data_IF_213807344436
#
_entry.id   IF_213807344436
#
_cell.length_a   1.000
_cell.length_b   1.000
_cell.length_c   1.000
_cell.angle_alpha   90.00
_cell.angle_beta   90.00
_cell.angle_gamma   90.00
#
_symmetry.space_group_name_H-M   'P 1'
#
loop_
_entity.id
_entity.type
_entity.pdbx_description
1 polymer ?
#
# COMPACT_ATOMS: atom_id res chain seq x y z
N UNK A 1 -14.20 -27.38 4.21
CA UNK A 1 -13.71 -26.08 3.94
C UNK A 1 -13.60 -25.26 5.57
N UNK A 2 -11.56 -25.52 5.69
CA UNK A 2 -11.93 -24.63 7.52
C UNK A 2 -12.35 -23.10 7.21
N UNK A 3 -13.00 -22.81 8.28
CA UNK A 3 -13.02 -21.40 8.01
C UNK A 3 -11.66 -20.81 8.49
N UNK A 4 -10.90 -21.02 9.18
CA UNK A 4 -9.69 -20.42 8.80
C UNK A 4 -9.43 -20.21 7.50
N UNK A 5 -9.00 -20.80 6.84
CA UNK A 5 -8.50 -20.55 5.31
C UNK A 5 -9.11 -19.50 4.54
N UNK A 6 -10.46 -19.83 5.40
CA UNK A 6 -11.81 -18.84 3.80
C UNK A 6 -11.32 -17.08 4.65
N UNK A 7 -11.13 -16.65 6.14
CA UNK A 7 -10.88 -15.56 6.52
C UNK A 7 -9.71 -15.03 6.17
N UNK A 8 -8.28 -15.88 6.03
CA UNK A 8 -7.25 -15.52 5.74
C UNK A 8 -7.27 -15.34 3.75
N UNK A 9 -8.25 -15.59 3.67
CA UNK A 9 -7.99 -15.67 1.68
C UNK A 9 -8.93 -14.90 1.42
N UNK A 10 -10.20 -14.23 2.89
CA UNK A 10 -10.80 -12.73 2.40
C UNK A 10 -9.93 -11.40 2.90
N UNK A 11 -9.10 -11.55 4.05
CA UNK A 11 -8.42 -10.43 3.94
C UNK A 11 -7.38 -9.94 3.15
N UNK A 12 -6.58 -11.37 2.61
CA UNK A 12 -5.70 -10.78 1.60
C UNK A 12 -6.40 -10.87 0.02
N UNK A 13 -7.65 -10.95 0.06
CA UNK A 13 -8.54 -10.52 -1.24
C UNK A 13 -9.22 -9.17 -1.12
N UNK A 14 -9.05 -8.89 -0.05
CA UNK A 14 -9.61 -7.05 0.77
C UNK A 14 -8.31 -6.23 0.20
N UNK A 15 -7.32 -6.71 0.96
CA UNK A 15 -6.44 -5.57 1.29
C UNK A 15 -5.72 -5.57 -0.80
N UNK A 16 -5.79 -6.55 -1.85
CA UNK A 16 -5.65 -6.68 -2.86
C UNK A 16 -6.59 -5.46 -3.71
N UNK A 17 -7.98 -5.75 -3.24
CA UNK A 17 -9.19 -5.10 -4.04
C UNK A 17 -8.88 -3.31 -3.94
N UNK A 18 -8.03 -3.14 -2.50
CA UNK A 18 -8.13 -1.70 -2.05
C UNK A 18 -6.96 -1.16 -2.80
N UNK A 19 -5.63 -2.02 -2.58
CA UNK A 19 -4.76 -1.68 -4.04
C UNK A 19 -4.91 -1.22 -5.34
N UNK A 20 -5.90 -2.10 -6.15
CA UNK A 20 -6.01 -1.56 -7.35
C UNK A 20 -7.18 -0.39 -7.32
N UNK A 21 -7.89 -0.20 -6.18
CA UNK A 21 -9.26 0.89 -6.37
C UNK A 21 -8.18 2.24 -6.11
N UNK A 22 -6.89 1.91 -5.18
CA UNK A 22 -5.83 2.89 -5.24
C UNK A 22 -5.13 3.67 -6.78
N UNK A 23 -4.95 2.40 -7.33
CA UNK A 23 -4.03 2.44 -8.42
C UNK A 23 -5.23 3.01 -9.44
N UNK A 24 -6.44 2.64 -9.93
CA UNK A 24 -7.22 3.11 -10.70
C UNK A 24 -7.87 4.48 -10.48
N UNK A 25 -7.95 5.34 -8.82
CA UNK A 25 -7.83 6.81 -8.68
C UNK A 25 -6.94 7.05 -8.80
N UNK A 26 -5.57 6.72 -9.18
CA UNK A 26 -4.22 7.67 -9.29
C UNK A 26 -4.27 7.46 -10.91
N UNK A 27 -4.57 6.76 -11.82
CA UNK A 27 -4.92 6.84 -13.03
C UNK A 27 -5.57 8.00 -13.68
N UNK A 28 -7.34 7.57 -12.80
CA UNK A 28 -8.11 8.93 -13.05
C UNK A 28 -7.65 10.29 -12.95
N UNK A 29 -6.58 10.64 -11.62
CA UNK A 29 -6.32 11.53 -11.51
C UNK A 29 -5.35 12.21 -12.48
N UNK A 30 -4.58 10.93 -12.67
CA UNK A 30 -3.67 11.62 -14.20
C UNK A 30 -4.40 11.86 -15.38
N UNK A 31 -5.07 11.01 -15.95
CA UNK A 31 -5.64 11.07 -17.38
C UNK A 31 -6.58 12.50 -17.11
N UNK A 32 -7.27 12.95 -15.61
CA UNK A 32 -8.09 14.23 -15.77
C UNK A 32 -6.74 15.37 -15.65
N UNK A 33 -5.35 15.29 -15.50
CA UNK A 33 -4.79 16.46 -15.51
C UNK A 33 -4.07 16.83 -16.82
N UNK A 34 -4.03 15.40 -17.50
CA UNK A 34 -3.77 15.70 -18.82
C UNK A 34 -4.62 15.88 -19.58
N UNK A 35 -5.82 15.10 -19.71
CA UNK A 35 -7.11 16.01 -20.68
C UNK A 35 -7.24 17.55 -20.29
N UNK A 36 -6.71 18.04 -19.21
CA UNK A 36 -6.61 19.90 -18.90
C UNK A 36 -5.37 20.18 -20.10
N UNK A 37 -4.33 19.48 -19.75
CA UNK A 37 -2.81 20.17 -20.52
C UNK A 37 -3.61 20.25 -22.25
N UNK A 38 -3.93 19.10 -22.90
CA UNK A 38 -4.07 18.63 -24.22
C UNK A 38 -5.27 19.75 -24.47
N UNK A 39 -6.74 20.01 -23.95
CA UNK A 39 -7.49 20.69 -24.10
C UNK A 39 -6.69 22.46 -23.79
N UNK A 40 -6.05 22.64 -22.89
CA UNK A 40 -5.61 23.64 -22.69
C UNK A 40 -6.35 24.62 -22.34
N UNK A 41 -7.07 23.92 -21.25
CA UNK A 41 -7.65 24.33 -20.07
C UNK A 41 -7.59 25.18 -18.99
N UNK A 42 -7.90 26.35 -18.23
CA UNK A 42 -7.74 27.08 -17.29
C UNK A 42 -7.53 26.16 -16.15
N UNK A 43 -6.67 25.92 -15.20
CA UNK A 43 -6.25 25.55 -13.76
C UNK A 43 -7.61 24.94 -12.97
N UNK A 44 -8.60 25.66 -13.11
CA UNK A 44 -9.27 25.95 -12.03
C UNK A 44 -10.77 25.06 -12.81
N UNK A 45 -10.90 24.62 -14.04
CA UNK A 45 -11.73 23.88 -14.69
C UNK A 45 -11.60 22.48 -14.41
N UNK A 46 -12.74 21.76 -13.42
CA UNK A 46 -13.04 20.63 -13.00
C UNK A 46 -11.88 20.87 -11.63
N UNK A 47 -11.61 21.51 -10.85
CA UNK A 47 -10.82 21.72 -9.65
C UNK A 47 -11.56 21.18 -8.49
N UNK A 48 -12.87 21.30 -8.48
CA UNK A 48 -13.42 20.54 -7.06
C UNK A 48 -13.87 19.08 -7.12
N UNK A 49 -13.90 19.06 -8.71
CA UNK A 49 -14.41 17.22 -9.12
C UNK A 49 -12.82 16.49 -8.73
N UNK A 50 -11.73 17.51 -9.11
CA UNK A 50 -10.18 16.87 -8.87
C UNK A 50 -9.70 16.55 -7.40
N UNK A 51 -10.38 17.48 -6.20
CA UNK A 51 -9.98 17.68 -4.80
C UNK A 51 -11.00 16.58 -4.29
N UNK A 52 -12.77 15.78 -4.97
CA UNK A 52 -13.57 14.79 -4.33
C UNK A 52 -12.62 13.87 -4.52
N UNK A 53 -12.34 13.49 -5.35
CA UNK A 53 -11.27 11.94 -6.08
C UNK A 53 -10.08 12.05 -5.02
N UNK A 54 -9.44 13.41 -4.85
CA UNK A 54 -8.13 13.07 -4.06
C UNK A 54 -8.54 12.73 -2.90
N UNK A 55 -9.58 13.11 -2.25
CA UNK A 55 -9.97 13.19 -1.36
C UNK A 55 -10.73 11.70 -0.74
N UNK A 56 -11.02 11.15 -2.51
CA UNK A 56 -11.52 9.41 -2.02
C UNK A 56 -10.52 8.70 -2.34
N UNK A 57 -9.16 9.25 -3.27
CA UNK A 57 -8.12 8.68 -2.50
C UNK A 57 -7.44 8.31 -0.90
N UNK A 58 -7.42 9.61 -0.44
CA UNK A 58 -6.72 9.82 0.93
C UNK A 58 -8.11 9.05 1.56
N UNK A 59 -9.09 7.96 1.51
CA UNK A 59 -10.13 7.91 2.13
C UNK A 59 -9.38 6.32 2.03
N UNK A 60 -9.34 5.62 0.78
CA UNK A 60 -8.77 4.32 0.65
C UNK A 60 -7.62 3.94 1.38
N UNK A 61 -6.71 5.27 1.54
CA UNK A 61 -5.71 4.84 2.29
C UNK A 61 -5.66 4.76 3.98
N UNK A 62 -6.77 5.18 4.25
CA UNK A 62 -7.40 4.83 5.32
C UNK A 62 -8.18 3.93 5.75
N UNK A 63 -8.60 3.38 4.80
CA UNK A 63 -9.01 1.92 4.75
C UNK A 63 -8.05 0.76 4.36
N UNK A 64 -7.10 0.81 3.98
CA UNK A 64 -6.09 0.51 3.59
C UNK A 64 -5.29 -0.39 4.95
N UNK A 65 -4.95 1.03 5.69
CA UNK A 65 -4.52 1.15 7.08
C UNK A 65 -5.10 0.02 7.84
N UNK A 66 -6.40 0.57 8.10
CA UNK A 66 -7.44 -0.28 8.79
C UNK A 66 -7.60 -2.08 8.55
N UNK A 67 -7.43 -2.20 7.28
CA UNK A 67 -7.71 -3.49 6.89
C UNK A 67 -6.29 -4.38 7.32
N UNK A 68 -5.38 -3.64 6.95
CA UNK A 68 -3.96 -4.30 7.49
C UNK A 68 -3.78 -4.10 8.69
N UNK A 69 -4.30 -3.43 9.63
CA UNK A 69 -3.87 -3.96 11.18
C UNK A 69 -4.51 -4.76 11.59
N UNK A 70 -6.38 -4.92 10.84
CA UNK A 70 -7.05 -6.21 11.28
C UNK A 70 -6.58 -7.19 10.88
N UNK A 71 -5.82 -7.69 9.73
CA UNK A 71 -4.94 -8.52 9.46
C UNK A 71 -4.04 -8.76 10.60
N UNK A 72 -3.54 -7.91 11.47
CA UNK A 72 -2.64 -8.42 12.03
C UNK A 72 -2.81 -8.47 13.26
N UNK A 73 -4.08 -7.72 13.77
CA UNK A 73 -4.81 -8.51 14.81
C UNK A 73 -5.17 -10.16 14.94
N UNK A 74 -5.61 -10.42 13.43
CA UNK A 74 -6.41 -11.60 13.36
C UNK A 74 -4.92 -12.71 13.68
N UNK A 75 -3.69 -12.36 13.19
CA UNK A 75 -2.63 -12.54 13.75
C UNK A 75 -2.39 -13.42 14.66
N UNK A 76 -2.13 -12.11 15.09
CA UNK A 76 -2.43 -12.60 17.12
C UNK A 76 -3.02 -13.06 17.58
N UNK A 77 -4.47 -12.91 17.24
CA UNK A 77 -5.74 -13.82 17.52
C UNK A 77 -5.32 -15.53 17.45
N UNK A 78 -4.77 -16.00 15.81
CA UNK A 78 -4.16 -16.96 15.66
C UNK A 78 -3.13 -17.46 16.65
N UNK A 79 -2.14 -16.94 16.70
CA UNK A 79 -0.90 -17.31 17.60
C UNK A 79 -1.33 -17.33 19.20
N UNK A 80 -2.16 -16.71 19.50
CA UNK A 80 -2.54 -17.11 20.96
C UNK A 80 -3.66 -18.06 21.12
N UNK A 81 -4.25 -18.52 19.96
CA UNK A 81 -5.24 -19.43 20.75
C UNK A 81 -5.02 -20.46 19.85
N UNK A 82 -3.94 -20.82 18.97
CA UNK A 82 -3.01 -22.07 18.60
C UNK A 82 -4.32 -22.50 17.30
N UNK A 83 -4.95 -20.85 16.76
CA UNK A 83 -5.70 -21.37 15.32
C UNK A 83 -5.11 -21.64 13.90
N UNK A 84 -5.11 -22.48 13.74
CA UNK A 84 -4.69 -23.24 12.42
C UNK A 84 -4.72 -22.72 11.09
N UNK A 85 -5.16 -21.29 11.01
CA UNK A 85 -4.83 -20.38 9.66
C UNK A 85 -4.00 -19.77 9.77
N UNK A 86 -3.06 -20.36 8.65
CA UNK A 86 -1.88 -19.58 8.48
C UNK A 86 -2.14 -18.28 7.50
N UNK A 87 -2.06 -16.48 8.23
CA UNK A 87 -2.29 -15.91 7.56
C UNK A 87 -0.75 -15.62 7.28
N UNK A 88 -0.95 -16.31 5.68
CA UNK A 88 0.97 -16.24 5.73
C UNK A 88 0.21 -13.82 4.60
N UNK A 89 1.64 -13.57 4.35
CA UNK A 89 2.01 -12.09 4.08
C UNK A 89 2.65 -10.93 4.96
N UNK A 90 2.42 -11.02 6.25
CA UNK A 90 3.12 -10.54 7.21
C UNK A 90 4.64 -10.84 7.65
N UNK A 91 5.07 -12.18 7.00
CA UNK A 91 6.71 -12.62 7.01
C UNK A 91 7.14 -12.49 5.67
N UNK A 92 6.66 -11.84 4.27
CA UNK A 92 7.65 -11.57 3.58
C UNK A 92 8.84 -10.51 3.79
N UNK A 93 9.82 -11.04 3.49
CA UNK A 93 10.70 -10.21 3.96
C UNK A 93 10.92 -9.66 3.57
N UNK A 94 10.63 -8.41 5.31
CA UNK A 94 11.06 -6.90 4.88
C UNK A 94 12.37 -6.75 5.26
N UNK A 95 13.24 -7.91 5.06
CA UNK A 95 15.19 -7.75 4.67
C UNK A 95 15.32 -7.64 3.08
N UNK A 96 15.18 -7.01 2.76
CA UNK A 96 16.22 -6.52 1.53
C UNK A 96 16.27 -4.61 1.27
N UNK A 97 16.85 -3.95 1.93
CA UNK A 97 17.18 -2.63 1.83
C UNK A 97 17.80 -2.20 2.83
N UNK A 98 17.88 -2.87 3.63
CA UNK A 98 19.40 -2.38 5.19
C UNK A 98 20.41 -2.85 4.39
N UNK A 99 20.90 -3.39 3.14
CA UNK A 99 22.43 -3.77 2.61
C UNK A 99 22.89 -2.79 1.50
N UNK A 100 22.93 -1.76 1.51
CA UNK A 100 22.97 -0.52 1.07
C UNK A 100 23.71 0.80 1.97
N UNK A 101 23.80 0.90 2.97
CA UNK A 101 24.55 1.39 3.66
C UNK A 101 26.20 1.17 4.72
N UNK A 102 26.57 0.12 4.31
CA UNK A 102 27.96 -0.12 4.63
C UNK A 102 28.88 -0.38 3.42
N UNK A 103 29.31 0.53 2.61
CA UNK A 103 30.41 0.87 1.57
C UNK A 103 30.77 1.88 1.07
N UNK A 104 31.45 2.37 1.91
CA UNK A 104 32.38 3.68 1.18
C UNK A 104 33.43 4.72 2.66
N UNK A 105 33.84 3.85 3.36
CA UNK A 105 34.72 4.48 3.90
C UNK A 105 35.99 3.39 3.90
N UNK A 106 36.56 3.86 3.12
CA UNK A 106 37.84 3.05 2.12
C UNK A 106 38.56 4.61 1.22
N UNK A 107 38.57 5.46 1.74
CA UNK A 107 39.35 6.44 1.50
C UNK A 107 41.15 7.00 2.42
N UNK A 108 42.07 6.04 1.62
CA UNK A 108 42.87 5.88 1.51
C UNK A 108 43.45 7.18 2.86
N UNK A 109 44.66 6.38 4.33
CA UNK A 109 45.25 7.33 4.99
C UNK A 109 46.18 6.68 4.96
N UNK A 110 47.50 6.65 4.28
CA UNK A 110 48.82 6.53 5.07
C UNK A 110 49.65 7.86 4.47
N UNK A 111 50.56 8.30 5.48
CA UNK A 111 51.02 9.26 5.38
C UNK A 111 52.39 9.07 5.41
N UNK A 112 53.23 9.69 4.98
CA UNK A 112 54.59 10.69 4.60
C UNK A 112 55.56 11.26 3.90
#
# INVERSE_FOLDING_TARGET
MNVGVKVARQVRTAEHAIDQAMIEVCKLIQTALEGRLEARLAAEVGQAALEDIVTGLNRLTTVRAAVAAGHAGLSTVADNHAIGWRLDGMSENKSILQASSSASSGVLHLAA
#
